data_IF_060077589909
#
_entry.id   IF_060077589909
#
_cell.length_a   1.000
_cell.length_b   1.000
_cell.length_c   1.000
_cell.angle_alpha   90.00
_cell.angle_beta   90.00
_cell.angle_gamma   90.00
#
_symmetry.space_group_name_H-M   'P 1'
#
loop_
_entity.id
_entity.type
_entity.pdbx_description
1 polymer ?
#
# COMPACT_ATOMS: atom_id res chain seq x y z
N UNK A 1 -28.59 4.70 -14.36
CA UNK A 1 -27.30 4.25 -14.56
C UNK A 1 -26.69 4.78 -12.94
N UNK A 2 -26.22 3.93 -12.24
CA UNK A 2 -25.31 4.08 -11.08
C UNK A 2 -24.73 5.44 -11.27
N UNK A 3 -24.58 6.38 -9.68
CA UNK A 3 -23.75 7.42 -10.05
C UNK A 3 -22.10 7.21 -10.09
N UNK A 4 -21.52 7.95 -10.61
CA UNK A 4 -20.10 7.71 -10.43
C UNK A 4 -19.18 7.80 -8.85
N UNK A 5 -19.67 8.26 -8.08
CA UNK A 5 -19.99 7.87 -6.55
C UNK A 5 -19.64 6.83 -6.18
N UNK A 6 -21.29 6.27 -6.33
CA UNK A 6 -21.29 4.78 -6.24
C UNK A 6 -20.53 3.72 -6.96
N UNK A 7 -20.14 4.21 -7.96
CA UNK A 7 -19.13 3.07 -9.14
C UNK A 7 -17.67 3.09 -8.37
N UNK A 8 -17.01 3.64 -7.89
CA UNK A 8 -15.52 4.62 -7.22
C UNK A 8 -15.78 3.33 -5.68
N UNK A 9 -17.13 2.97 -5.65
CA UNK A 9 -17.01 2.09 -4.30
C UNK A 9 -17.03 0.53 -4.56
N UNK A 10 -17.52 0.18 -5.82
CA UNK A 10 -17.89 -1.35 -6.22
C UNK A 10 -16.43 -1.67 -6.91
N UNK A 11 -16.12 -2.92 -6.09
CA UNK A 11 -14.86 -3.64 -6.55
C UNK A 11 -15.27 -5.00 -6.73
N UNK A 12 -15.05 -5.58 -7.48
CA UNK A 12 -15.65 -6.62 -8.29
C UNK A 12 -14.69 -8.13 -7.72
N UNK A 13 -13.34 -7.72 -6.80
CA UNK A 13 -12.74 -8.93 -6.17
C UNK A 13 -12.23 -8.57 -5.10
N UNK A 14 -11.53 -8.92 -4.09
CA UNK A 14 -10.99 -8.77 -2.85
C UNK A 14 -9.63 -8.87 -3.39
N UNK A 15 -8.66 -8.08 -2.71
CA UNK A 15 -6.92 -8.03 -2.91
C UNK A 15 -6.15 -9.19 -1.94
N UNK A 16 -5.07 -9.28 -1.99
CA UNK A 16 -4.54 -10.85 -1.15
C UNK A 16 -2.83 -9.95 -0.83
N UNK A 17 -2.76 -10.30 0.36
CA UNK A 17 -1.08 -9.68 0.62
C UNK A 17 -0.54 -11.15 0.40
N UNK A 18 0.47 -10.51 -0.81
CA UNK A 18 1.53 -11.57 -1.53
C UNK A 18 2.95 -11.35 -0.73
N UNK A 19 3.53 -10.40 -0.37
CA UNK A 19 4.40 -10.14 0.93
C UNK A 19 4.36 -9.16 1.50
N UNK A 20 4.82 -9.33 3.15
CA UNK A 20 5.41 -8.42 4.04
C UNK A 20 6.87 -7.79 4.08
N UNK A 21 7.16 -7.18 3.83
CA UNK A 21 8.73 -6.24 3.60
C UNK A 21 9.02 -5.27 4.52
N UNK A 22 9.73 -5.22 5.41
CA UNK A 22 10.24 -4.46 6.68
C UNK A 22 11.71 -4.10 6.04
N UNK A 23 11.89 -2.98 6.41
CA UNK A 23 13.58 -2.62 6.29
C UNK A 23 14.12 -2.00 7.84
N UNK A 24 14.86 -2.64 8.21
CA UNK A 24 15.20 -2.69 9.42
C UNK A 24 15.85 -1.59 10.07
N UNK A 25 16.89 -1.06 8.96
CA UNK A 25 17.24 0.19 9.22
C UNK A 25 17.75 0.99 7.79
N UNK A 26 18.63 2.18 7.86
CA UNK A 26 18.63 2.82 6.51
C UNK A 26 19.69 2.34 5.66
N UNK A 27 19.46 2.00 4.26
CA UNK A 27 20.06 0.77 3.18
C UNK A 27 21.23 -0.43 3.93
N UNK A 28 19.90 -0.94 5.14
CA UNK A 28 19.87 -2.20 5.48
C UNK A 28 18.85 -3.20 4.22
N UNK A 29 19.53 -4.21 4.15
CA UNK A 29 18.95 -5.58 3.19
C UNK A 29 16.92 -5.40 3.84
N UNK A 30 16.32 -5.81 3.03
CA UNK A 30 14.89 -5.82 2.86
C UNK A 30 14.54 -7.02 3.75
N UNK A 31 13.81 -7.36 4.87
CA UNK A 31 13.74 -8.88 5.22
C UNK A 31 12.26 -8.84 5.23
N UNK A 32 11.56 -10.12 4.42
CA UNK A 32 10.50 -10.89 3.69
C UNK A 32 10.25 -11.30 5.32
N UNK A 33 8.63 -10.96 5.45
CA UNK A 33 7.82 -11.83 7.28
C UNK A 33 6.66 -12.78 6.66
N UNK A 34 6.19 -13.71 7.16
CA UNK A 34 5.07 -13.83 6.98
C UNK A 34 3.89 -13.07 7.92
N UNK A 35 4.18 -12.54 8.90
CA UNK A 35 3.59 -11.38 9.41
C UNK A 35 4.18 -9.79 10.20
N UNK A 36 3.48 -9.21 10.34
CA UNK A 36 3.79 -8.06 11.12
C UNK A 36 2.77 -6.97 11.91
N UNK A 37 2.96 -7.08 12.52
CA UNK A 37 2.22 -5.70 13.19
C UNK A 37 1.97 -4.34 12.77
N UNK A 38 0.80 -3.96 12.69
CA UNK A 38 0.67 -2.60 12.29
C UNK A 38 0.28 -1.64 13.74
N UNK A 39 0.29 -0.56 13.58
CA UNK A 39 0.52 0.66 14.65
C UNK A 39 0.17 1.65 14.08
N UNK A 40 -1.22 2.84 14.61
CA UNK A 40 -1.24 4.05 14.15
C UNK A 40 -0.39 5.32 14.54
N UNK A 41 0.22 5.84 13.38
CA UNK A 41 1.58 6.65 13.77
C UNK A 41 2.42 6.31 13.66
N UNK A 42 2.70 5.03 13.24
CA UNK A 42 4.19 4.31 13.70
C UNK A 42 4.12 3.01 12.16
N UNK A 43 3.02 2.91 11.40
CA UNK A 43 3.28 1.82 10.38
C UNK A 43 3.57 0.08 10.81
N UNK A 44 4.51 -0.30 10.13
CA UNK A 44 4.79 -1.45 10.58
C UNK A 44 5.77 -2.02 11.36
N UNK A 45 5.79 -2.33 12.75
CA UNK A 45 6.80 -2.58 13.66
C UNK A 45 7.95 -3.17 12.98
N UNK A 46 8.94 -2.73 13.15
CA UNK A 46 10.21 -3.65 12.62
C UNK A 46 10.92 -3.09 11.43
N UNK A 47 9.84 -1.94 10.57
CA UNK A 47 10.43 -1.38 9.58
C UNK A 47 10.97 -0.11 10.26
N UNK A 48 11.95 0.80 9.99
CA UNK A 48 12.69 1.51 10.13
C UNK A 48 11.66 2.96 10.44
N UNK A 49 10.35 2.71 9.72
CA UNK A 49 9.79 4.27 9.90
C UNK A 49 9.05 3.82 11.16
N UNK A 50 8.85 3.03 11.72
CA UNK A 50 8.09 2.74 13.01
C UNK A 50 8.69 3.19 14.15
N UNK A 51 10.08 3.31 14.27
CA UNK A 51 11.15 3.99 15.10
C UNK A 51 11.46 5.30 14.69
N UNK A 52 10.91 5.86 14.23
CA UNK A 52 11.09 7.36 13.94
C UNK A 52 9.96 8.13 14.55
N UNK A 53 10.37 9.05 15.38
CA UNK A 53 8.90 9.99 16.12
C UNK A 53 8.97 10.57 14.90
N UNK A 54 8.38 10.60 14.31
CA UNK A 54 8.02 11.43 13.10
C UNK A 54 6.49 12.59 13.76
N UNK A 55 6.72 13.78 13.98
CA UNK A 55 6.30 14.96 14.36
C UNK A 55 5.83 15.57 13.14
N UNK A 56 4.43 15.73 12.46
CA UNK A 56 3.63 16.59 11.20
C UNK A 56 2.81 15.77 10.31
N UNK A 57 2.06 16.69 9.83
CA UNK A 57 0.66 15.91 9.16
C UNK A 57 1.53 15.02 7.45
N UNK A 58 2.50 15.23 7.10
CA UNK A 58 3.04 14.28 5.87
C UNK A 58 3.78 13.11 6.63
N UNK A 59 4.14 12.70 7.78
CA UNK A 59 4.92 11.99 8.34
C UNK A 59 2.99 11.00 8.47
N UNK A 60 2.17 11.46 9.24
CA UNK A 60 0.94 10.43 9.14
C UNK A 60 0.33 10.00 8.00
N UNK A 61 0.74 10.36 6.75
CA UNK A 61 0.69 9.89 5.80
C UNK A 61 1.27 8.62 4.78
N UNK A 62 1.94 8.10 5.23
CA UNK A 62 3.07 7.43 4.50
C UNK A 62 3.67 6.34 5.78
N UNK A 63 2.84 6.24 6.59
CA UNK A 63 3.18 4.92 7.59
C UNK A 63 3.15 3.49 6.66
N UNK A 64 2.28 3.39 6.02
CA UNK A 64 3.06 2.19 4.63
C UNK A 64 3.28 2.16 3.82
N UNK A 65 3.70 1.83 2.83
CA UNK A 65 3.69 1.58 1.69
C UNK A 65 3.64 0.51 0.69
N UNK A 66 2.66 0.40 -0.36
CA UNK A 66 2.09 -0.64 -0.77
C UNK A 66 2.44 -1.00 -2.39
N UNK A 67 2.70 -2.03 -3.02
CA UNK A 67 3.30 -2.23 -4.13
C UNK A 67 1.96 -3.24 -5.27
N UNK A 68 1.87 -2.65 -6.26
CA UNK A 68 0.51 -3.92 -6.94
C UNK A 68 1.89 -4.92 -7.19
N UNK A 69 1.25 -6.45 -7.10
CA UNK A 69 1.85 -7.63 -7.39
C UNK A 69 1.96 -7.51 -9.06
N UNK A 70 1.00 -7.24 -9.82
CA UNK A 70 1.00 -7.59 -11.14
C UNK A 70 1.68 -6.49 -11.77
N UNK A 71 2.16 -5.20 -11.26
CA UNK A 71 3.06 -4.51 -11.96
C UNK A 71 4.95 -4.93 -12.04
N UNK A 72 5.06 -5.91 -11.10
CA UNK A 72 5.99 -6.78 -10.80
C UNK A 72 6.42 -6.78 -12.38
N UNK A 73 5.84 -8.07 -13.48
CA UNK A 73 6.18 -8.49 -14.55
C UNK A 73 6.40 -7.06 -15.48
N UNK A 74 5.51 -6.16 -15.20
CA UNK A 74 5.48 -5.11 -16.52
C UNK A 74 7.12 -4.16 -16.09
N UNK A 75 7.59 -3.67 -14.79
CA UNK A 75 8.54 -3.35 -14.25
C UNK A 75 9.86 -3.97 -15.05
N UNK A 76 9.69 -5.15 -14.45
CA UNK A 76 10.58 -5.97 -14.93
C UNK A 76 11.07 -6.35 -16.34
N UNK A 77 10.15 -6.09 -17.22
CA UNK A 77 9.97 -5.92 -18.95
C UNK A 77 10.37 -5.04 -19.39
N UNK A 78 9.89 -3.49 -18.67
CA UNK A 78 10.64 -2.14 -18.89
C UNK A 78 12.14 -1.67 -18.43
N UNK A 79 12.44 -2.65 -17.99
CA UNK A 79 13.84 -3.00 -17.18
C UNK A 79 14.75 -4.08 -18.02
N UNK A 80 14.15 -4.62 -18.98
CA UNK A 80 14.79 -5.75 -19.53
C UNK A 80 15.47 -6.36 -18.25
N UNK A 81 14.97 -6.99 -17.40
CA UNK A 81 15.56 -7.89 -16.18
C UNK A 81 14.53 -8.94 -16.46
N UNK A 82 14.86 -10.41 -15.92
CA UNK A 82 14.05 -11.92 -16.18
C UNK A 82 12.84 -12.15 -15.16
N UNK A 83 13.37 -10.71 -13.67
CA UNK A 83 12.29 -11.12 -13.08
C UNK A 83 12.79 -10.15 -12.12
N UNK A 84 11.67 -9.37 -11.08
CA UNK A 84 12.14 -8.07 -9.94
C UNK A 84 11.31 -8.92 -9.01
N UNK A 85 12.55 -9.16 -7.76
CA UNK A 85 11.87 -9.35 -6.65
C UNK A 85 11.24 -8.04 -6.12
N UNK A 86 10.12 -8.00 -5.47
CA UNK A 86 9.68 -7.13 -4.58
C UNK A 86 10.83 -6.58 -3.62
N UNK A 87 11.52 -7.41 -3.14
CA UNK A 87 12.52 -6.52 -2.20
C UNK A 87 13.20 -5.67 -2.44
N UNK A 88 13.91 -5.61 -3.47
CA UNK A 88 14.52 -4.78 -4.58
C UNK A 88 13.62 -2.77 -4.88
N UNK A 89 12.37 -2.99 -4.52
CA UNK A 89 11.57 -2.01 -4.72
C UNK A 89 10.99 -1.30 -3.50
N UNK A 90 11.31 -1.77 -1.90
CA UNK A 90 11.68 -1.17 -0.75
C UNK A 90 10.26 -0.73 -0.38
N UNK A 91 9.28 -1.85 -1.03
CA UNK A 91 7.94 -1.15 -0.56
C UNK A 91 7.44 -1.89 0.80
N UNK A 92 5.99 -1.84 1.46
CA UNK A 92 6.19 -2.51 2.65
C UNK A 92 5.00 -3.66 2.55
N UNK A 93 4.27 -3.59 1.65
CA UNK A 93 3.02 -4.79 1.37
C UNK A 93 2.79 -5.49 -0.21
N UNK A 94 3.10 -5.88 -0.70
CA UNK A 94 2.79 -6.28 -1.94
C UNK A 94 1.21 -7.25 -2.43
N UNK A 95 0.57 -6.26 -2.69
CA UNK A 95 -0.65 -6.76 -3.16
C UNK A 95 -1.20 -7.08 -4.33
N UNK A 96 -1.82 -8.19 -4.42
CA UNK A 96 -2.58 -8.64 -5.69
C UNK A 96 -3.65 -8.51 -6.01
N UNK A 97 -4.57 -8.56 -7.20
CA UNK A 97 -6.07 -8.99 -6.98
C UNK A 97 -6.91 -7.63 -6.88
N UNK A 98 -6.50 -6.65 -6.77
CA UNK A 98 -6.97 -5.36 -6.41
C UNK A 98 -6.29 -4.19 -7.57
N UNK A 99 -6.81 -2.89 -7.84
CA UNK A 99 -5.85 -1.71 -8.24
C UNK A 99 -5.87 -0.68 -7.24
N UNK A 100 -4.44 -0.72 -7.02
CA UNK A 100 -4.31 0.00 -5.77
C UNK A 100 -4.50 1.62 -5.74
N UNK A 101 -4.75 1.99 -7.30
CA UNK A 101 -4.51 3.46 -7.21
C UNK A 101 -6.58 3.53 -7.03
N UNK A 102 -7.54 2.61 -7.25
CA UNK A 102 -8.62 2.62 -6.93
C UNK A 102 -9.05 2.57 -5.16
N UNK A 103 -8.14 2.18 -4.48
CA UNK A 103 -8.28 2.19 -3.01
C UNK A 103 -8.38 3.75 -2.52
N UNK A 104 -7.96 4.48 -3.45
CA UNK A 104 -8.15 5.91 -3.07
C UNK A 104 -9.48 6.74 -3.33
N UNK A 105 -10.29 7.22 -3.14
CA UNK A 105 -11.56 7.38 -3.77
C UNK A 105 -10.98 9.16 -4.30
N UNK A 106 -11.61 9.21 -5.90
CA UNK A 106 -10.78 10.94 -6.78
C UNK A 106 -11.79 11.95 -6.28
N UNK A 107 -12.71 11.67 -4.90
CA UNK A 107 -13.94 12.71 -4.25
C UNK A 107 -13.04 13.04 -3.26
N UNK A 108 -12.77 13.80 -2.91
CA UNK A 108 -12.13 14.65 -1.78
C UNK A 108 -12.49 14.58 -0.02
N UNK A 109 -14.43 14.46 -0.71
CA UNK A 109 -14.89 14.18 0.43
C UNK A 109 -15.56 12.80 0.81
N UNK A 110 -15.29 11.75 0.04
CA UNK A 110 -15.06 10.31 0.34
C UNK A 110 -13.74 10.00 1.07
N UNK A 111 -13.99 9.17 1.92
CA UNK A 111 -12.70 8.37 2.52
C UNK A 111 -13.23 6.92 2.16
N UNK A 112 -12.17 6.20 1.69
CA UNK A 112 -12.30 4.71 1.43
C UNK A 112 -11.22 4.07 2.39
N UNK A 113 -11.84 3.04 3.34
CA UNK A 113 -11.16 2.27 4.68
C UNK A 113 -11.04 0.81 4.16
N UNK A 114 -9.87 0.32 3.76
CA UNK A 114 -9.32 -0.91 3.80
C UNK A 114 -9.22 -1.98 4.45
N UNK A 115 -9.79 -2.97 4.63
CA UNK A 115 -9.27 -4.36 5.56
C UNK A 115 -8.75 -5.07 5.43
N UNK A 116 -7.45 -5.27 6.14
CA UNK A 116 -6.16 -5.90 5.71
C UNK A 116 -6.27 -7.18 6.80
N UNK A 117 -6.47 -8.58 6.04
CA UNK A 117 -7.23 -9.59 7.21
C UNK A 117 -8.15 -8.82 8.50
N UNK A 118 -8.63 -9.32 9.29
CA UNK A 118 -9.30 -9.63 10.15
C UNK A 118 -9.24 -7.73 11.01
N UNK A 119 -8.22 -7.75 11.47
CA UNK A 119 -7.80 -6.28 12.43
C UNK A 119 -7.94 -5.38 12.06
N UNK A 120 -6.89 -5.22 10.55
CA UNK A 120 -5.99 -4.30 10.45
C UNK A 120 -7.02 -3.05 9.69
N UNK A 121 -6.90 -1.77 9.73
CA UNK A 121 -7.24 -0.95 9.22
C UNK A 121 -6.60 -0.36 8.24
N UNK A 122 -6.21 0.28 6.87
CA UNK A 122 -5.72 1.13 5.95
C UNK A 122 -6.52 2.10 5.57
N UNK A 123 -6.14 3.56 5.45
CA UNK A 123 -6.48 4.73 4.25
C UNK A 123 -5.12 4.71 3.60
N UNK A 124 -5.80 4.34 1.50
CA UNK A 124 -5.01 5.04 1.00
C UNK A 124 -4.82 6.71 0.86
N UNK A 125 -3.54 7.20 1.22
CA UNK A 125 -3.26 8.25 1.22
C UNK A 125 -3.00 9.27 -0.09
N UNK A 126 -1.99 8.08 -1.03
CA UNK A 126 -1.47 8.64 -2.10
C UNK A 126 -0.45 7.90 -3.11
N UNK A 127 -0.25 8.52 -3.85
CA UNK A 127 0.96 7.67 -5.08
C UNK A 127 2.47 8.05 -4.15
N UNK A 128 3.16 6.66 -4.21
CA UNK A 128 4.82 6.53 -4.05
C UNK A 128 5.40 6.61 -5.71
N UNK A 129 5.79 7.56 -5.40
CA UNK A 129 6.55 8.08 -6.44
C UNK A 129 8.10 7.12 -6.39
N UNK A 130 8.61 7.07 -7.38
CA UNK A 130 10.21 6.54 -7.42
C UNK A 130 10.68 7.83 -7.04
N UNK A 131 11.69 7.32 -6.39
CA UNK A 131 13.01 8.02 -6.00
C UNK A 131 14.24 7.56 -7.07
N UNK A 132 15.65 8.25 -6.69
CA UNK A 132 16.78 8.26 -7.44
C UNK A 132 16.99 6.59 -7.41
N UNK A 133 17.36 6.16 -5.83
CA UNK A 133 17.28 4.80 -5.43
C UNK A 133 16.73 4.00 -6.61
N UNK A 134 15.87 4.00 -7.33
CA UNK A 134 15.33 3.00 -8.03
C UNK A 134 16.24 2.78 -9.50
N UNK A 135 16.50 4.14 -9.75
CA UNK A 135 17.50 3.91 -11.11
C UNK A 135 19.20 2.84 -10.32
N UNK A 136 19.37 3.84 -9.12
CA UNK A 136 20.31 2.77 -8.52
C UNK A 136 20.08 1.15 -8.78
N UNK A 137 18.83 0.53 -8.01
CA UNK A 137 18.86 -0.75 -7.91
C UNK A 137 18.19 -1.00 -9.39
N UNK A 138 17.61 -0.73 -10.48
CA UNK A 138 17.04 -0.95 -11.29
C UNK A 138 17.74 -1.12 -13.05
N UNK A 139 18.67 -0.45 -12.17
CA UNK A 139 19.96 -0.12 -13.69
C UNK A 139 19.16 1.51 -14.39
N UNK A 140 19.80 1.61 -15.52
CA UNK A 140 19.53 2.95 -16.04
C UNK A 140 17.75 2.92 -16.71
N UNK A 141 17.43 4.07 -16.53
CA UNK A 141 15.86 3.90 -16.81
C UNK A 141 14.87 3.24 -16.00
N UNK A 142 15.16 3.07 -14.58
CA UNK A 142 14.32 2.30 -13.36
C UNK A 142 13.41 2.99 -12.96
N UNK A 143 13.95 4.46 -12.65
CA UNK A 143 13.38 5.26 -12.69
C UNK A 143 12.41 5.61 -13.21
N UNK A 144 12.30 6.01 -14.40
CA UNK A 144 11.08 6.13 -15.18
C UNK A 144 9.97 4.47 -15.38
N UNK A 145 10.71 3.41 -15.53
CA UNK A 145 10.22 2.69 -15.31
C UNK A 145 9.00 2.37 -14.23
N UNK A 146 9.09 2.66 -13.28
CA UNK A 146 8.21 3.00 -11.94
C UNK A 146 7.43 4.03 -11.98
N UNK A 147 7.59 5.18 -13.13
CA UNK A 147 6.75 6.60 -12.71
C UNK A 147 5.31 5.83 -13.01
N UNK A 148 4.95 6.22 -12.06
CA UNK A 148 2.65 5.89 -12.09
C UNK A 148 2.71 4.58 -11.69
N UNK A 149 3.81 3.84 -10.97
CA UNK A 149 3.91 2.29 -10.72
C UNK A 149 4.42 2.20 -9.99
N UNK A 150 4.98 3.26 -9.23
CA UNK A 150 5.94 2.78 -7.55
C UNK A 150 5.20 2.77 -6.75
N UNK A 151 3.74 2.13 -7.03
CA UNK A 151 2.78 2.08 -5.70
C UNK A 151 1.80 2.88 -4.92
N UNK A 152 1.29 2.61 -4.06
CA UNK A 152 0.50 3.46 -2.95
C UNK A 152 1.09 3.99 -1.88
N UNK A 153 0.91 5.10 -1.34
CA UNK A 153 0.84 5.10 0.42
C UNK A 153 -0.49 4.65 1.50
N UNK A 154 -0.27 4.53 2.13
CA UNK A 154 -0.96 4.32 3.42
C UNK A 154 -0.51 5.04 4.26
N UNK A 155 -1.92 5.53 5.62
CA UNK A 155 -1.46 5.48 7.04
C UNK A 155 -2.66 4.12 7.58
N UNK A 156 -2.08 3.66 8.99
CA UNK A 156 -2.63 2.99 9.62
C UNK A 156 -3.94 3.85 10.70
N UNK A 157 -5.43 3.15 9.81
CA UNK A 157 -6.46 3.55 11.18
C UNK A 157 -6.84 2.89 12.16
N UNK A 158 -6.86 1.85 12.57
CA UNK A 158 -6.62 0.69 13.17
C UNK A 158 -5.89 -0.51 12.89
N UNK A 159 -4.87 -0.63 14.46
CA UNK A 159 -3.69 -1.44 14.74
C UNK A 159 -4.21 -2.75 14.59
N UNK A 160 -3.54 -3.65 14.50
CA UNK A 160 -3.44 -5.00 14.77
C UNK A 160 -2.07 -5.97 13.88
N UNK A 161 -2.65 -7.40 13.65
CA UNK A 161 -1.48 -7.87 12.63
C UNK A 161 -1.63 -8.39 11.29
N UNK A 162 -0.86 -8.04 10.28
CA UNK A 162 -1.43 -8.23 9.24
C UNK A 162 -0.15 -10.17 8.83
N UNK A 163 -1.04 -10.81 8.26
CA UNK A 163 -0.21 -11.68 7.19
C UNK A 163 -0.16 -11.92 5.95
N UNK A 164 0.82 -12.85 5.58
CA UNK A 164 1.26 -12.99 3.79
C UNK A 164 -0.24 -13.68 3.89
N UNK A 165 -0.92 -13.72 2.66
CA UNK A 165 -2.50 -14.51 2.02
C UNK A 165 -3.62 -14.05 2.80
N UNK A 166 -2.96 -12.86 3.76
CA UNK A 166 -4.30 -12.03 4.17
C UNK A 166 -5.39 -11.02 3.38
N UNK A 167 -6.77 -11.88 3.21
CA UNK A 167 -7.48 -10.42 1.96
C UNK A 167 -7.52 -9.07 2.27
N UNK A 168 -7.44 -8.50 1.68
CA UNK A 168 -7.72 -7.12 1.33
C UNK A 168 -8.88 -6.53 0.75
N UNK A 169 -9.65 -5.84 1.57
CA UNK A 169 -11.44 -5.67 1.00
C UNK A 169 -11.56 -3.97 1.47
N UNK A 170 -12.30 -3.56 0.95
CA UNK A 170 -13.48 -2.08 1.30
C UNK A 170 -13.93 -2.53 2.57
N UNK A 171 -13.47 -1.80 3.78
CA UNK A 171 -14.70 -1.81 4.66
C UNK A 171 -15.47 -1.04 4.37
N UNK A 172 -16.92 -1.38 4.63
CA UNK A 172 -18.21 -0.78 4.40
C UNK A 172 -18.48 0.10 5.32
N UNK A 173 -18.40 1.81 4.78
CA UNK A 173 -18.64 2.78 5.63
C UNK A 173 -20.06 2.39 6.61
N UNK A 174 -19.79 2.95 7.77
CA UNK A 174 -21.17 2.45 8.81
C UNK A 174 -22.18 3.48 7.99
N UNK A 175 -23.18 2.44 7.73
CA UNK A 175 -24.82 2.76 7.66
C UNK A 175 -25.21 3.99 8.14
N UNK A 176 -25.15 5.19 7.97
CA UNK A 176 -25.41 6.35 8.84
C UNK A 176 -27.09 6.12 8.58
N UNK A 177 -27.51 5.03 9.84
CA UNK A 177 -29.38 5.19 9.61
C UNK A 177 -29.42 7.12 9.48
N UNK A 178 -30.12 7.27 8.85
CA UNK A 178 -31.29 8.56 8.67
C UNK A 178 -32.49 8.65 9.63
N UNK A 179 -32.58 8.73 10.76
CA UNK A 179 -34.08 8.25 11.44
C UNK A 179 -34.97 9.20 10.26
N UNK A 180 -36.09 8.16 9.97
CA UNK A 180 -37.20 8.72 8.85
C UNK A 180 -37.61 10.33 9.23
N UNK A 181 -37.49 10.63 8.20
CA UNK A 181 -38.20 12.08 8.01
C UNK A 181 -39.75 11.44 7.52
#
# INVERSE_FOLDING_TARGET
>A
MPALRDMTQRFRSEGRIEAILLRPARLAPVVSVTEARAEPGRGLIGDRRSNASRKGAQAQKREITLFQAEHLQSVAAWCAIAALEPSRLRRNLVISGINLVSMRSPFADIRLEWRFGDEVLLEVTGSCEPCSRMEDELGPGGYNALRGHGGMTARVVVGGTVRVSDVVRLNPAPRIDHPNS
#
